data_IF_587696560795
#
_entry.id   IF_587696560795
#
_cell.length_a   1.000
_cell.length_b   1.000
_cell.length_c   1.000
_cell.angle_alpha   90.00
_cell.angle_beta   90.00
_cell.angle_gamma   90.00
#
_symmetry.space_group_name_H-M   'P 1'
#
loop_
_entity.id
_entity.type
_entity.pdbx_description
1 polymer ?
#
# COMPACT_ATOMS: atom_id res chain seq x y z
N UNK A 1 22.55 -0.55 -8.15
CA UNK A 1 21.54 -1.11 -7.29
C UNK A 1 20.37 -1.36 -7.22
N UNK A 2 19.58 -2.45 -7.27
CA UNK A 2 17.68 -2.61 -7.47
C UNK A 2 17.03 -1.54 -6.51
N UNK A 3 16.57 -0.21 -7.68
CA UNK A 3 15.62 0.25 -6.61
C UNK A 3 14.38 -0.09 -7.10
N UNK A 4 13.79 -0.01 -5.40
CA UNK A 4 12.28 -0.53 -5.62
C UNK A 4 10.85 0.19 -6.87
N UNK A 5 11.07 -0.39 -8.00
CA UNK A 5 9.94 -0.37 -9.37
C UNK A 5 8.90 0.76 -8.85
N UNK A 6 8.26 1.91 -9.14
CA UNK A 6 6.80 2.36 -9.16
C UNK A 6 6.22 1.30 -9.15
N UNK A 7 6.09 0.30 -9.98
CA UNK A 7 4.82 -0.70 -9.65
C UNK A 7 5.38 -1.61 -8.53
N UNK A 8 6.05 -1.91 -7.93
CA UNK A 8 6.67 -2.97 -6.90
C UNK A 8 5.83 -2.07 -6.00
N UNK A 9 6.02 -0.77 -5.46
CA UNK A 9 5.58 0.12 -4.98
C UNK A 9 3.86 0.07 -4.56
N UNK A 10 3.14 0.33 -6.04
CA UNK A 10 2.26 -0.29 -5.99
C UNK A 10 1.28 -1.27 -5.92
N UNK A 11 2.12 -2.43 -6.52
CA UNK A 11 1.29 -3.71 -6.21
C UNK A 11 1.45 -4.24 -4.49
N UNK A 12 2.67 -3.60 -3.56
CA UNK A 12 2.90 -3.37 -2.59
C UNK A 12 1.53 -2.82 -1.94
N UNK A 13 1.39 -1.78 -1.94
CA UNK A 13 0.47 -0.92 -1.24
C UNK A 13 -0.98 -1.46 -1.76
N UNK A 14 -1.08 -2.01 -2.86
CA UNK A 14 -2.44 -2.51 -3.11
C UNK A 14 -2.83 -3.71 -1.76
N UNK A 15 -1.44 -4.54 -2.12
CA UNK A 15 -1.12 -6.05 -0.86
C UNK A 15 -1.64 -5.31 0.46
N UNK A 16 -1.37 -4.22 1.04
CA UNK A 16 -1.32 -4.27 2.60
C UNK A 16 -3.02 -3.98 2.89
N UNK A 17 -4.15 -3.53 1.38
CA UNK A 17 -5.17 -2.77 2.05
C UNK A 17 -6.29 -4.02 1.38
N UNK A 18 -5.80 -5.10 1.18
CA UNK A 18 -6.79 -6.07 1.29
C UNK A 18 -7.89 -6.92 2.02
N UNK A 19 -8.54 -7.34 1.52
CA UNK A 19 -9.41 -7.57 3.08
C UNK A 19 -9.48 -8.67 3.75
N UNK A 20 -9.69 -8.58 5.15
CA UNK A 20 -9.00 -9.90 5.63
C UNK A 20 -9.99 -11.11 5.34
N UNK A 21 -9.20 -11.82 5.06
CA UNK A 21 -10.20 -13.48 4.63
C UNK A 21 -9.57 -14.44 3.29
N UNK A 22 -8.64 -13.11 2.60
CA UNK A 22 -8.35 -14.46 1.48
C UNK A 22 -7.10 -14.92 1.70
N UNK A 23 -6.92 -15.96 1.00
CA UNK A 23 -5.42 -17.04 1.52
C UNK A 23 -4.82 -16.21 0.35
N UNK A 24 -3.36 -16.25 0.09
CA UNK A 24 -2.28 -16.08 -0.37
C UNK A 24 -2.51 -16.33 -1.92
N UNK A 25 -3.04 -17.16 -2.57
CA UNK A 25 -3.19 -18.14 -3.50
C UNK A 25 -4.21 -17.23 -4.43
N UNK A 26 -5.77 -16.80 -3.33
CA UNK A 26 -7.03 -15.99 -3.91
C UNK A 26 -5.91 -14.64 -4.45
N UNK A 27 -4.99 -14.31 -3.47
CA UNK A 27 -4.30 -12.66 -3.71
C UNK A 27 -3.47 -12.46 -4.65
N UNK A 28 -2.84 -13.63 -4.75
CA UNK A 28 -2.02 -13.87 -5.99
C UNK A 28 -2.76 -13.76 -7.61
N UNK A 29 -3.79 -14.51 -7.91
CA UNK A 29 -4.44 -14.66 -8.33
C UNK A 29 -5.37 -13.13 -9.31
N UNK A 30 -5.48 -12.26 -7.77
CA UNK A 30 -5.77 -10.79 -8.15
C UNK A 30 -5.25 -10.40 -8.51
N UNK A 31 -3.58 -10.46 -7.47
CA UNK A 31 -2.64 -9.39 -8.22
C UNK A 31 -2.28 -9.79 -9.89
N UNK A 32 -2.11 -11.29 -10.22
CA UNK A 32 -2.23 -11.53 -11.92
C UNK A 32 -3.41 -10.71 -12.63
N UNK A 33 -4.50 -11.06 -12.25
CA UNK A 33 -5.36 -9.96 -12.76
C UNK A 33 -5.21 -8.41 -13.10
N UNK A 34 -4.77 -7.79 -11.76
CA UNK A 34 -4.63 -6.64 -11.86
C UNK A 34 -3.38 -5.96 -12.60
N UNK A 35 -2.08 -6.78 -12.06
CA UNK A 35 -0.91 -5.84 -12.64
C UNK A 35 -0.49 -6.73 -13.65
N UNK A 36 -0.79 -8.04 -14.03
CA UNK A 36 -0.49 -8.81 -15.68
C UNK A 36 0.94 -9.34 -15.41
N UNK A 37 1.61 -8.92 -16.29
CA UNK A 37 3.27 -9.37 -16.89
C UNK A 37 4.15 -8.94 -15.41
N UNK A 38 3.66 -7.90 -14.66
CA UNK A 38 4.78 -7.32 -13.57
C UNK A 38 3.33 -7.79 -12.09
N UNK A 39 3.44 -8.94 -12.21
CA UNK A 39 2.24 -9.04 -10.82
C UNK A 39 3.23 -9.82 -10.31
N UNK A 40 3.11 -9.85 -8.64
CA UNK A 40 4.29 -10.86 -7.56
C UNK A 40 3.33 -12.06 -7.80
N UNK A 41 4.47 -13.41 -7.77
CA UNK A 41 3.68 -14.06 -7.36
C UNK A 41 3.64 -14.93 -6.18
N UNK A 42 2.81 -16.08 -5.67
CA UNK A 42 2.22 -16.31 -4.45
C UNK A 42 3.69 -16.02 -3.25
N UNK A 43 4.86 -16.60 -3.55
CA UNK A 43 6.00 -16.74 -2.86
C UNK A 43 6.16 -15.47 -2.51
N UNK A 44 6.20 -14.43 -2.98
CA UNK A 44 6.71 -13.29 -2.94
C UNK A 44 5.89 -12.16 -1.85
N UNK A 45 4.12 -12.52 -2.07
CA UNK A 45 3.35 -12.05 -1.80
C UNK A 45 3.30 -12.48 -0.28
N UNK A 46 3.21 -13.94 -0.36
CA UNK A 46 3.32 -14.44 1.40
C UNK A 46 4.94 -14.02 2.48
N UNK A 47 6.05 -13.78 1.12
CA UNK A 47 7.12 -13.72 2.46
C UNK A 47 6.76 -11.99 2.13
N UNK A 48 6.38 -11.15 1.96
CA UNK A 48 6.34 -9.40 1.83
C UNK A 48 5.02 -9.70 3.05
N UNK A 49 3.98 -10.32 3.42
CA UNK A 49 2.82 -9.94 4.07
C UNK A 49 3.43 -10.44 5.64
N UNK A 50 4.27 -11.36 5.70
CA UNK A 50 4.47 -12.00 6.83
C UNK A 50 5.26 -11.41 7.44
N UNK A 51 6.61 -10.54 6.72
CA UNK A 51 7.86 -9.61 7.09
C UNK A 51 6.96 -8.43 7.81
N UNK A 52 5.90 -7.89 7.18
CA UNK A 52 5.06 -7.07 7.34
C UNK A 52 4.84 -6.76 9.15
N UNK A 53 5.41 -5.77 10.01
CA UNK A 53 4.84 -5.30 10.87
C UNK A 53 3.09 -5.83 11.11
N UNK A 54 2.58 -6.24 12.01
CA UNK A 54 1.46 -6.53 12.15
C UNK A 54 0.68 -5.19 13.12
N UNK A 55 2.08 -4.34 13.48
CA UNK A 55 1.66 -3.08 14.34
C UNK A 55 1.02 -2.03 13.28
N UNK A 56 -0.23 -2.08 13.33
CA UNK A 56 -1.20 -0.93 13.04
C UNK A 56 -2.56 -1.75 13.44
N UNK A 57 -3.60 -0.89 13.65
CA UNK A 57 -4.63 -1.06 13.77
C UNK A 57 -5.57 -1.24 12.30
N UNK A 58 -6.72 -1.84 12.38
CA UNK A 58 -7.55 -1.78 11.07
C UNK A 58 -6.93 -0.57 10.31
N UNK A 59 -6.99 -0.71 8.89
CA UNK A 59 -6.74 -0.12 8.27
C UNK A 59 -7.71 1.21 7.54
N UNK A 60 -7.53 2.47 7.90
CA UNK A 60 -8.57 3.47 7.77
C UNK A 60 -9.59 2.75 6.62
N UNK A 61 -10.97 3.49 6.90
CA UNK A 61 -11.72 2.91 5.70
C UNK A 61 -11.63 3.30 4.19
N UNK A 62 -11.23 5.07 4.20
CA UNK A 62 -11.40 5.40 3.32
C UNK A 62 -9.76 4.68 2.03
N UNK A 63 -8.92 3.95 2.73
CA UNK A 63 -7.60 3.25 2.06
C UNK A 63 -8.17 2.38 1.16
N UNK A 64 -9.70 1.80 1.71
CA UNK A 64 -9.90 0.66 0.85
C UNK A 64 -10.30 0.79 -0.15
N UNK A 65 -11.12 2.22 -0.44
CA UNK A 65 -11.29 2.66 -2.10
C UNK A 65 -9.36 3.28 -2.58
N UNK A 66 -9.60 2.13 -4.01
CA UNK A 66 -8.43 1.70 -4.85
C UNK A 66 -8.18 3.38 -5.13
N UNK A 67 -8.95 4.38 -5.62
CA UNK A 67 -8.65 5.56 -6.23
C UNK A 67 -7.82 6.60 -5.33
N UNK A 68 -8.43 6.59 -4.09
CA UNK A 68 -8.13 7.20 -2.84
C UNK A 68 -6.96 6.75 -2.78
N UNK A 69 -6.43 5.22 -2.58
CA UNK A 69 -5.36 5.03 -2.53
C UNK A 69 -4.03 5.24 -3.22
N UNK A 70 -4.25 5.00 -4.24
CA UNK A 70 -3.59 5.36 -5.48
C UNK A 70 -3.02 7.02 -5.60
N UNK A 71 -3.92 7.55 -5.15
CA UNK A 71 -3.64 9.20 -5.13
C UNK A 71 -3.02 9.85 -3.78
N UNK A 72 -3.19 9.36 -2.70
CA UNK A 72 -2.37 9.03 -1.57
C UNK A 72 -1.13 8.58 -2.10
N UNK A 73 -0.95 7.72 -2.13
CA UNK A 73 0.11 6.93 -2.39
C UNK A 73 1.18 7.42 -3.31
N UNK A 74 0.83 8.34 -4.44
CA UNK A 74 1.63 8.95 -5.36
C UNK A 74 2.00 10.44 -5.01
N UNK A 75 1.37 11.60 -3.74
CA UNK A 75 1.73 12.48 -3.12
C UNK A 75 2.33 12.44 -1.41
N UNK A 76 2.20 11.30 -0.82
CA UNK A 76 2.96 10.49 0.36
C UNK A 76 3.83 10.89 0.31
N UNK A 77 4.19 12.12 1.71
CA UNK A 77 5.88 12.19 1.63
C UNK A 77 6.60 13.25 0.63
N UNK A 78 5.85 13.72 -0.26
CA UNK A 78 5.66 14.93 -1.17
C UNK A 78 5.24 16.41 -0.65
N UNK A 79 4.23 16.09 0.68
CA UNK A 79 3.19 17.24 0.77
C UNK A 79 3.16 17.00 2.36
N UNK A 80 2.90 18.04 2.88
CA UNK A 80 2.38 17.55 4.08
C UNK A 80 0.69 16.81 4.62
N UNK A 81 0.70 16.15 5.50
CA UNK A 81 -0.68 15.26 5.83
C UNK A 81 -1.76 16.36 5.63
N UNK A 82 -1.67 17.46 6.28
CA UNK A 82 -2.65 18.52 6.31
C UNK A 82 -2.84 18.87 4.50
N UNK A 83 -1.91 19.31 3.78
CA UNK A 83 -2.66 19.78 2.60
C UNK A 83 -2.95 18.52 2.04
N UNK A 84 -2.64 17.40 1.83
CA UNK A 84 -3.00 16.03 1.08
C UNK A 84 -4.38 15.57 1.89
N UNK A 85 -5.21 16.06 2.71
CA UNK A 85 -6.26 15.87 3.13
C UNK A 85 -7.43 16.36 2.31
N UNK A 86 -6.66 18.25 2.14
CA UNK A 86 -7.60 18.91 1.59
C UNK A 86 -7.62 18.70 0.07
N UNK A 87 -6.38 18.21 -0.22
CA UNK A 87 -6.65 17.68 -1.22
C UNK A 87 -7.51 16.29 -1.71
N UNK A 88 -7.39 15.46 -0.54
CA UNK A 88 -8.11 14.21 -1.04
C UNK A 88 -9.71 14.60 -0.74
N UNK A 89 -10.16 15.61 0.05
CA UNK A 89 -11.70 16.14 0.35
C UNK A 89 -11.92 16.87 -0.59
N UNK A 90 -11.41 17.71 -1.35
CA UNK A 90 -11.41 18.56 -2.59
C UNK A 90 -11.82 17.46 -3.97
N UNK A 91 -11.22 16.34 -3.39
CA UNK A 91 -11.20 15.29 -5.13
C UNK A 91 -12.15 13.93 -4.70
N UNK A 92 -12.51 13.52 -3.55
CA UNK A 92 -13.20 12.72 -3.48
C UNK A 92 -13.99 12.93 -1.89
N UNK A 93 -14.59 13.91 -1.87
CA UNK A 93 -15.64 14.40 -0.92
C UNK A 93 -15.43 13.37 0.75
N UNK A 94 -16.36 12.69 0.97
CA UNK A 94 -16.98 12.09 1.85
C UNK A 94 -16.13 10.88 2.02
N UNK A 95 -15.36 10.61 0.80
CA UNK A 95 -14.35 9.03 0.41
C UNK A 95 -13.18 9.83 1.51
N UNK A 96 -12.87 10.95 1.70
CA UNK A 96 -11.83 11.29 1.71
C UNK A 96 -10.90 10.94 3.12
N UNK A 97 -9.78 10.70 3.37
CA UNK A 97 -9.04 10.16 4.64
C UNK A 97 -8.54 11.11 5.08
N UNK A 98 -9.15 11.39 6.46
CA UNK A 98 -8.72 12.04 7.61
C UNK A 98 -7.02 12.64 7.49
N UNK A 99 -6.70 13.50 8.36
CA UNK A 99 -4.94 13.87 8.25
C UNK A 99 -4.55 12.63 9.27
N UNK A 100 -5.08 11.98 10.47
CA UNK A 100 -5.07 10.70 11.40
C UNK A 100 -4.75 9.95 11.19
N UNK A 101 -5.81 9.36 9.51
CA UNK A 101 -5.71 8.00 8.48
C UNK A 101 -4.57 8.64 8.08
N UNK A 102 -4.27 9.42 7.21
CA UNK A 102 -3.00 9.63 6.16
C UNK A 102 -1.84 9.32 7.73
N UNK A 103 -1.80 9.89 8.32
CA UNK A 103 -1.04 9.61 9.43
C UNK A 103 -0.38 8.28 9.38
N UNK A 104 -1.38 7.25 9.84
CA UNK A 104 -1.39 5.99 10.43
C UNK A 104 -1.41 5.38 8.94
N UNK A 105 -1.88 5.51 7.75
CA UNK A 105 -1.08 4.42 6.69
C UNK A 105 0.48 5.43 6.13
N UNK A 106 0.69 6.33 6.99
CA UNK A 106 2.43 6.57 6.51
C UNK A 106 3.19 6.10 7.22
N UNK A 107 2.77 5.55 8.42
CA UNK A 107 3.72 4.57 9.27
C UNK A 107 3.52 3.15 8.91
N UNK A 108 2.93 2.99 8.23
CA UNK A 108 2.52 0.90 7.96
C UNK A 108 3.32 1.43 6.57
N UNK A 109 2.84 2.19 5.47
CA UNK A 109 3.69 1.86 4.44
C UNK A 109 5.22 1.75 4.73
N UNK A 110 5.66 3.01 5.77
CA UNK A 110 7.20 3.09 6.06
C UNK A 110 7.71 2.09 6.27
N UNK A 111 6.72 1.25 7.12
CA UNK A 111 7.58 -0.41 7.42
C UNK A 111 7.57 -1.27 6.28
N UNK A 112 7.04 -1.08 5.22
CA UNK A 112 6.68 -1.74 4.06
C UNK A 112 8.12 -1.41 3.30
N UNK A 113 8.37 -0.28 2.47
CA UNK A 113 9.30 0.42 1.65
C UNK A 113 10.55 -0.68 2.52
N UNK A 114 10.67 0.01 4.44
CA UNK A 114 12.04 -0.61 4.78
C UNK A 114 11.82 -2.19 4.40
N UNK A 115 10.97 -3.09 4.48
CA UNK A 115 11.18 -4.72 3.88
C UNK A 115 11.37 -4.23 2.96
N UNK A 116 10.52 -4.21 1.95
CA UNK A 116 10.81 -4.48 0.32
C UNK A 116 12.44 -3.96 0.40
N UNK A 117 12.90 -2.74 0.61
CA UNK A 117 14.27 -2.39 0.14
C UNK A 117 15.12 -3.34 0.51
N UNK A 118 14.95 -3.94 2.02
CA UNK A 118 15.95 -5.10 2.55
C UNK A 118 15.57 -6.62 1.34
N UNK A 119 14.54 -7.00 0.88
CA UNK A 119 14.16 -8.15 0.07
C UNK A 119 15.26 -7.84 -0.86
N UNK A 120 14.95 -6.64 -1.55
CA UNK A 120 15.94 -5.84 -2.54
C UNK A 120 17.24 -6.14 -2.55
N UNK A 121 17.63 -5.95 -1.68
CA UNK A 121 19.41 -5.56 -0.97
C UNK A 121 20.07 -7.04 -1.04
N UNK A 122 19.29 -8.10 -0.24
CA UNK A 122 19.84 -9.14 -0.52
C UNK A 122 20.41 -9.64 1.64
N UNK A 123 19.74 -8.91 2.44
CA UNK A 123 20.41 -9.41 3.92
C UNK A 123 19.33 -9.84 4.59
#
# INVERSE_FOLDING_TARGET
MPTLGAKDMEIASWLIVQPAGLCHAEIAKECAARFGSDAWGEDRIRATLVSLPRKGGAMPMAMRNAEVLAFVNARIGTMTFSALAEECRARFGDKAPSRSSLHRYSHRIGGLKRTLNRQLNGL
#
